data_IF_866143788007
#
_entry.id   IF_866143788007
#
_cell.length_a   1.000
_cell.length_b   1.000
_cell.length_c   1.000
_cell.angle_alpha   90.00
_cell.angle_beta   90.00
_cell.angle_gamma   90.00
#
_symmetry.space_group_name_H-M   'P 1'
#
loop_
_entity.id
_entity.type
_entity.pdbx_description
1 polymer ?
#
# COMPACT_ATOMS: atom_id res chain seq x y z
N UNK A 1 -12.56 29.36 -46.79
CA UNK A 1 -11.37 29.85 -45.64
C UNK A 1 -12.22 29.68 -44.19
N UNK A 2 -12.28 28.40 -43.72
CA UNK A 2 -13.32 27.78 -42.47
C UNK A 2 -12.31 27.04 -41.55
N UNK A 3 -11.92 27.90 -40.23
CA UNK A 3 -11.40 27.21 -39.45
C UNK A 3 -12.08 26.72 -38.19
N UNK A 4 -12.05 25.28 -38.63
CA UNK A 4 -12.76 24.52 -37.57
C UNK A 4 -11.83 24.29 -36.12
N UNK A 5 -11.84 24.77 -34.61
CA UNK A 5 -11.25 24.02 -33.90
C UNK A 5 -11.15 22.47 -33.83
N UNK A 6 -9.53 22.40 -33.45
CA UNK A 6 -9.38 21.75 -33.09
C UNK A 6 -9.60 20.84 -31.83
N UNK A 7 -10.26 20.43 -31.25
CA UNK A 7 -10.61 19.90 -30.53
C UNK A 7 -9.47 19.17 -29.66
N UNK A 8 -8.68 19.42 -28.90
CA UNK A 8 -7.90 18.72 -28.58
C UNK A 8 -8.12 17.60 -27.73
N UNK A 9 -7.86 16.66 -28.23
CA UNK A 9 -7.74 15.30 -27.98
C UNK A 9 -6.71 14.99 -26.72
N UNK A 10 -7.22 15.34 -26.05
CA UNK A 10 -6.55 15.56 -24.58
C UNK A 10 -7.11 14.86 -23.33
N UNK A 11 -7.90 13.80 -23.77
CA UNK A 11 -8.11 12.61 -22.75
C UNK A 11 -6.79 11.64 -22.36
N UNK A 12 -6.16 12.72 -21.54
CA UNK A 12 -5.49 11.95 -20.09
C UNK A 12 -6.02 10.41 -20.11
N UNK A 13 -5.29 9.97 -20.58
CA UNK A 13 -5.71 8.04 -20.49
C UNK A 13 -5.23 8.08 -18.87
N UNK A 14 -6.05 8.10 -17.75
CA UNK A 14 -6.03 8.14 -16.42
C UNK A 14 -5.63 6.37 -16.53
N UNK A 15 -4.59 6.19 -16.34
CA UNK A 15 -4.54 4.83 -15.73
C UNK A 15 -5.73 4.48 -14.87
N UNK A 16 -6.78 3.09 -15.38
CA UNK A 16 -8.25 3.14 -14.56
C UNK A 16 -7.33 2.79 -13.23
N UNK A 17 -8.36 2.72 -12.37
CA UNK A 17 -8.57 1.92 -11.09
C UNK A 17 -8.04 0.42 -10.27
N UNK A 18 -6.70 1.29 -10.42
CA UNK A 18 -6.07 0.29 -9.30
C UNK A 18 -6.50 1.04 -7.84
N UNK A 19 -7.26 0.00 -6.94
CA UNK A 19 -7.66 -0.07 -5.55
C UNK A 19 -6.26 0.27 -5.27
N UNK A 20 -5.96 1.67 -4.29
CA UNK A 20 -4.80 1.96 -3.37
C UNK A 20 -4.50 1.20 -2.40
N UNK A 21 -5.45 0.57 -1.73
CA UNK A 21 -5.38 -0.13 -0.74
C UNK A 21 -5.20 -1.57 -0.82
N UNK A 22 -5.51 -2.47 -2.22
CA UNK A 22 -5.55 -3.56 -2.80
C UNK A 22 -3.65 -3.66 -2.82
N UNK A 23 -3.36 -2.67 -4.01
CA UNK A 23 -1.99 -2.42 -4.46
C UNK A 23 -1.37 -2.63 -2.96
N UNK A 24 -1.49 -1.61 -2.06
CA UNK A 24 -0.10 -1.83 -0.83
C UNK A 24 -0.44 -2.70 -0.12
N UNK A 25 -1.27 -3.55 0.15
CA UNK A 25 -1.60 -5.24 0.37
C UNK A 25 -0.64 -5.92 -0.38
N UNK A 26 -0.71 -6.01 -1.45
CA UNK A 26 -0.13 -6.65 -2.58
C UNK A 26 1.47 -6.33 -2.21
N UNK A 27 1.84 -5.49 -2.30
CA UNK A 27 3.04 -4.27 -2.05
C UNK A 27 3.88 -5.25 -0.74
N UNK A 28 2.97 -5.03 0.57
CA UNK A 28 3.81 -5.58 1.50
C UNK A 28 3.57 -7.15 1.48
N UNK A 29 2.52 -7.86 0.90
CA UNK A 29 2.93 -9.34 0.88
C UNK A 29 4.30 -9.85 0.25
N UNK A 30 4.42 -8.76 -0.67
CA UNK A 30 5.28 -9.02 -1.71
C UNK A 30 6.55 -9.11 -1.16
N UNK A 31 6.77 -7.91 -0.09
CA UNK A 31 8.15 -7.72 0.79
C UNK A 31 8.39 -8.32 1.70
N UNK A 32 7.29 -9.09 2.09
CA UNK A 32 7.58 -9.92 3.56
C UNK A 32 7.70 -11.65 2.85
N UNK A 33 7.65 -11.59 1.32
CA UNK A 33 8.38 -12.75 0.86
C UNK A 33 9.44 -12.55 0.42
N UNK A 34 10.15 -11.82 0.11
CA UNK A 34 11.50 -11.01 -0.61
C UNK A 34 12.23 -11.47 0.93
N UNK A 35 11.97 -10.95 1.97
CA UNK A 35 12.35 -11.11 3.07
C UNK A 35 12.05 -12.69 4.02
N UNK A 36 11.60 -13.59 3.60
CA UNK A 36 11.13 -15.10 4.22
C UNK A 36 12.63 -15.03 4.61
N UNK A 37 12.93 -15.86 3.66
CA UNK A 37 14.33 -16.50 3.14
C UNK A 37 15.67 -15.82 2.80
N UNK A 38 15.46 -14.16 3.51
CA UNK A 38 16.74 -13.30 3.19
C UNK A 38 17.54 -13.70 4.45
N UNK A 39 18.84 -13.65 4.25
CA UNK A 39 19.90 -14.03 5.36
C UNK A 39 19.88 -12.83 5.96
N UNK A 40 19.96 -12.75 7.40
CA UNK A 40 19.37 -12.01 9.07
C UNK A 40 21.31 -11.01 8.84
N UNK A 41 22.13 -11.13 8.49
CA UNK A 41 23.40 -10.20 8.52
C UNK A 41 23.88 -10.82 7.72
N UNK A 42 25.26 -9.71 7.19
CA UNK A 42 26.16 -10.24 6.57
C UNK A 42 26.09 -9.31 5.03
N UNK A 43 26.60 -9.23 3.96
CA UNK A 43 26.49 -8.64 2.65
C UNK A 43 25.14 -9.09 1.85
N UNK A 44 25.00 -10.28 2.21
CA UNK A 44 23.68 -10.76 1.29
C UNK A 44 22.28 -10.24 2.58
N UNK A 45 21.96 -9.20 3.56
CA UNK A 45 21.37 -9.29 4.23
C UNK A 45 20.86 -7.83 3.97
N UNK A 46 21.43 -6.74 3.55
CA UNK A 46 21.40 -5.90 2.82
C UNK A 46 21.51 -5.51 1.50
N UNK A 47 21.32 -6.58 0.94
CA UNK A 47 21.13 -7.11 -1.16
C UNK A 47 19.81 -6.98 -1.10
N UNK A 48 19.12 -7.92 -0.13
CA UNK A 48 17.66 -8.54 0.23
C UNK A 48 16.94 -7.18 0.44
N UNK A 49 17.52 -6.52 1.47
CA UNK A 49 16.69 -5.03 2.02
C UNK A 49 16.58 -4.48 0.61
N UNK A 50 17.40 -3.85 0.08
CA UNK A 50 17.24 -2.91 -1.15
C UNK A 50 16.97 -3.38 -2.29
N UNK A 51 16.81 -4.16 -2.64
CA UNK A 51 16.24 -5.07 -3.54
C UNK A 51 14.70 -4.97 -3.00
N UNK A 52 13.99 -5.92 -2.18
CA UNK A 52 12.86 -5.83 -1.22
C UNK A 52 11.75 -4.38 -1.26
N UNK A 53 13.32 -2.92 -1.06
CA UNK A 53 12.64 -1.24 -1.19
C UNK A 53 12.43 -0.97 -2.64
N UNK A 54 13.03 -1.24 -3.23
CA UNK A 54 12.94 -1.08 -5.03
C UNK A 54 12.03 -1.38 -5.52
N UNK A 55 11.64 -2.72 -5.10
CA UNK A 55 10.81 -3.78 -5.66
C UNK A 55 8.97 -2.84 -4.89
N UNK A 56 9.55 -2.53 -3.77
CA UNK A 56 8.03 -2.20 -3.32
C UNK A 56 7.57 -0.96 -3.85
N UNK A 57 8.84 -0.09 -3.99
CA UNK A 57 8.67 1.62 -4.50
C UNK A 57 8.33 1.67 -6.05
N UNK A 58 8.66 0.44 -6.80
CA UNK A 58 8.28 0.48 -8.00
C UNK A 58 6.50 0.05 -7.88
N UNK A 59 6.30 -1.04 -7.10
CA UNK A 59 4.78 -1.11 -6.92
C UNK A 59 3.68 -0.14 -6.63
N UNK A 60 4.31 0.49 -5.46
CA UNK A 60 3.40 2.05 -4.84
C UNK A 60 3.60 2.90 -5.78
N UNK A 61 4.25 3.40 -6.67
CA UNK A 61 4.52 4.20 -7.44
C UNK A 61 3.44 4.60 -8.24
N UNK A 62 2.12 4.25 -8.78
CA UNK A 62 1.03 4.23 -9.24
C UNK A 62 0.36 5.12 -8.20
N UNK A 63 -0.02 4.17 -7.23
CA UNK A 63 -0.67 4.41 -6.16
C UNK A 63 -0.28 6.00 -4.93
N UNK A 64 0.67 6.41 -4.85
CA UNK A 64 1.30 7.40 -3.94
C UNK A 64 0.59 8.52 -3.46
N UNK A 65 0.45 8.75 -4.34
CA UNK A 65 -0.20 10.17 -4.37
C UNK A 65 -1.80 9.68 -3.69
N UNK A 66 -2.96 8.72 -4.18
CA UNK A 66 -3.88 8.60 -3.94
C UNK A 66 -3.85 8.01 -2.45
N UNK A 67 -2.94 7.06 -2.07
CA UNK A 67 -2.50 7.11 -0.08
C UNK A 67 -2.62 8.15 0.41
N UNK A 68 -1.79 8.91 -0.45
CA UNK A 68 -1.45 10.45 0.48
C UNK A 68 -2.90 10.91 0.67
N UNK A 69 -3.57 11.03 -0.36
CA UNK A 69 -4.95 11.78 -0.09
C UNK A 69 -6.19 10.73 0.57
N UNK A 70 -6.28 9.68 0.77
CA UNK A 70 -7.00 8.98 1.89
C UNK A 70 -6.27 9.44 3.07
N UNK A 71 -4.75 9.21 3.38
CA UNK A 71 -4.38 9.04 4.99
C UNK A 71 -4.52 10.50 5.07
N UNK A 72 -4.91 11.86 4.32
CA UNK A 72 -5.39 13.76 4.78
C UNK A 72 -6.57 12.94 5.07
N UNK A 73 -7.45 12.93 4.05
CA UNK A 73 -8.96 12.66 4.72
C UNK A 73 -9.66 12.40 5.62
N UNK A 74 -8.90 11.06 6.25
CA UNK A 74 -8.75 10.33 7.43
C UNK A 74 -7.66 10.80 8.51
N UNK A 75 -7.38 11.53 9.09
CA UNK A 75 -5.96 11.93 10.13
C UNK A 75 -6.75 11.06 11.45
N UNK A 76 -5.92 9.95 11.96
CA UNK A 76 -5.68 8.88 12.69
C UNK A 76 -6.73 7.63 12.22
N UNK A 77 -7.18 7.94 10.95
CA UNK A 77 -7.92 6.63 10.72
C UNK A 77 -6.95 5.14 10.48
N UNK A 78 -7.34 4.45 10.23
CA UNK A 78 -6.64 2.81 10.38
C UNK A 78 -5.77 3.14 9.12
N UNK A 79 -5.66 3.81 8.32
CA UNK A 79 -4.77 3.96 7.28
C UNK A 79 -3.51 4.20 7.50
N UNK A 80 -3.75 5.23 8.58
CA UNK A 80 -2.34 5.96 9.24
C UNK A 80 -2.06 5.20 10.07
N UNK A 81 -2.45 4.44 10.97
CA UNK A 81 -1.68 2.70 11.61
C UNK A 81 -0.91 1.98 10.91
N UNK A 82 -1.20 1.68 9.48
CA UNK A 82 -0.92 0.69 8.26
C UNK A 82 0.94 1.78 8.07
N UNK A 83 0.33 3.02 7.41
CA UNK A 83 1.46 3.73 7.23
C UNK A 83 2.66 4.03 8.14
N UNK A 84 2.07 3.94 9.97
CA UNK A 84 3.05 4.20 10.93
C UNK A 84 4.16 2.55 11.09
N UNK A 85 3.49 1.38 10.64
CA UNK A 85 3.81 -0.16 10.83
C UNK A 85 4.95 0.49 9.17
N UNK A 86 4.71 0.80 8.39
CA UNK A 86 5.92 0.65 7.10
C UNK A 86 7.15 1.67 7.60
N UNK A 87 6.56 2.76 7.89
CA UNK A 87 7.61 3.88 8.05
C UNK A 87 8.65 2.89 9.06
N UNK A 88 7.84 2.61 10.29
CA UNK A 88 9.26 1.45 11.26
C UNK A 88 9.89 0.22 10.36
N UNK A 89 9.04 -0.49 9.67
CA UNK A 89 9.94 -1.34 8.33
C UNK A 89 11.01 -0.38 7.76
N UNK A 90 10.53 1.13 7.05
CA UNK A 90 11.90 1.12 6.39
C UNK A 90 12.60 1.76 7.04
N UNK A 91 12.67 2.26 8.71
CA UNK A 91 13.81 2.72 9.36
C UNK A 91 14.55 1.62 9.67
N UNK A 92 14.01 0.23 10.14
CA UNK A 92 14.45 -1.39 10.34
C UNK A 92 15.61 -1.62 9.23
N UNK A 93 14.86 -1.32 7.94
CA UNK A 93 15.52 -2.02 6.81
C UNK A 93 16.91 -0.70 6.41
N UNK A 94 16.83 0.27 7.00
CA UNK A 94 18.07 1.03 6.95
C UNK A 94 18.79 0.92 7.91
N UNK A 95 18.57 0.82 8.98
CA UNK A 95 19.26 -0.01 10.25
C UNK A 95 19.80 -1.74 10.04
N UNK A 96 19.50 -2.04 7.98
CA UNK A 96 19.83 -3.69 8.06
C UNK A 96 18.97 -4.76 8.87
N UNK A 97 18.32 -4.27 9.61
CA UNK A 97 17.72 -5.11 10.66
C UNK A 97 16.55 -5.77 9.83
N UNK A 98 17.13 -7.10 8.84
CA UNK A 98 15.66 -7.71 8.39
C UNK A 98 14.80 -8.55 9.44
N UNK A 99 14.96 -8.76 9.99
CA UNK A 99 14.08 -9.29 11.00
C UNK A 99 12.93 -8.31 11.36
N UNK A 100 13.48 -7.33 11.84
CA UNK A 100 12.41 -6.15 12.62
C UNK A 100 11.52 -6.19 11.61
N UNK A 101 12.82 -5.78 10.28
CA UNK A 101 11.51 -5.17 9.02
C UNK A 101 10.96 -5.87 8.72
N UNK A 102 11.09 -7.09 8.68
CA UNK A 102 10.33 -7.71 8.56
C UNK A 102 8.87 -8.30 9.63
N UNK A 103 9.24 -7.92 10.89
CA UNK A 103 7.99 -8.00 12.06
C UNK A 103 7.36 -6.92 11.83
N UNK A 104 7.49 -5.94 11.10
CA UNK A 104 6.88 -4.28 10.71
C UNK A 104 6.43 -4.66 9.88
N UNK A 105 6.65 -5.38 9.01
CA UNK A 105 5.64 -5.20 7.43
C UNK A 105 4.66 -6.26 7.71
N UNK A 106 4.71 -7.66 8.43
CA UNK A 106 4.27 -8.32 9.22
C UNK A 106 2.41 -7.54 9.75
N UNK A 107 3.16 -6.88 10.94
CA UNK A 107 2.33 -6.01 11.66
C UNK A 107 0.99 -4.88 10.85
N UNK A 108 1.54 -4.29 9.76
CA UNK A 108 1.04 -3.46 8.66
C UNK A 108 0.29 -4.69 7.82
N UNK A 109 0.70 -5.64 7.37
CA UNK A 109 -0.24 -6.52 6.94
C UNK A 109 -1.23 -6.57 7.80
N UNK A 110 -1.07 -7.04 8.93
CA UNK A 110 -2.12 -7.74 9.76
C UNK A 110 -3.46 -5.90 10.17
N UNK A 111 -2.66 -4.71 10.09
CA UNK A 111 -3.73 -3.53 10.09
C UNK A 111 -4.20 -3.40 8.71
N UNK A 112 -3.80 -3.64 7.58
CA UNK A 112 -4.36 -4.11 6.60
C UNK A 112 -5.60 -4.60 6.42
N UNK A 113 -5.27 -6.03 6.19
CA UNK A 113 -6.73 -7.01 7.10
C UNK A 113 -7.59 -6.44 8.00
N UNK A 114 -7.17 -5.63 8.70
CA UNK A 114 -8.68 -5.09 9.61
C UNK A 114 -8.81 -3.56 9.43
N UNK A 115 -8.46 -3.12 8.12
CA UNK A 115 -8.81 -1.87 7.95
C UNK A 115 -10.06 -2.52 6.38
N UNK A 116 -9.37 -3.93 5.66
CA UNK A 116 -10.64 -4.11 4.88
C UNK A 116 -11.81 -4.79 5.44
N UNK A 117 -11.45 -5.41 6.48
CA UNK A 117 -12.40 -5.92 7.34
C UNK A 117 -13.41 -5.32 8.16
N UNK A 118 -13.18 -3.69 8.41
CA UNK A 118 -14.11 -2.76 8.94
C UNK A 118 -14.71 -2.01 7.79
N UNK A 119 -14.13 -2.05 6.64
CA UNK A 119 -14.56 -1.37 5.52
C UNK A 119 -16.14 -2.48 4.80
N UNK A 120 -15.42 -3.19 5.11
CA UNK A 120 -16.57 -4.07 4.50
C UNK A 120 -17.88 -4.07 5.77
N UNK A 121 -17.69 -4.32 6.60
CA UNK A 121 -18.96 -4.14 7.76
C UNK A 121 -19.57 -2.98 7.34
N UNK A 122 -18.85 -2.00 7.73
CA UNK A 122 -19.37 -0.61 7.43
C UNK A 122 -20.09 -0.14 6.19
N UNK A 123 -19.83 -1.42 4.82
CA UNK A 123 -20.33 -1.02 4.04
C UNK A 123 -21.54 -2.25 3.55
N UNK A 124 -21.77 -2.95 5.14
CA UNK A 124 -22.92 -3.92 5.07
C UNK A 124 -24.57 -3.92 3.92
N UNK A 125 -25.23 -4.71 3.86
CA UNK A 125 -26.06 -4.45 2.84
C UNK A 125 -27.21 -3.83 3.96
N UNK A 126 -27.78 -3.49 3.39
CA UNK A 126 -29.26 -2.58 3.91
C UNK A 126 -30.01 -3.87 4.17
N UNK A 127 -29.70 -4.36 5.11
CA UNK A 127 -30.73 -5.63 5.66
C UNK A 127 -32.02 -5.03 5.59
N UNK A 128 -32.92 -5.12 5.07
CA UNK A 128 -34.37 -5.01 4.53
C UNK A 128 -34.78 -5.69 5.71
N UNK A 129 -35.38 -4.84 6.86
CA UNK A 129 -36.15 -4.54 8.04
C UNK A 129 -37.69 -4.64 7.71
N UNK A 130 -37.56 -6.00 7.33
CA UNK A 130 -39.21 -6.43 7.54
C UNK A 130 -39.35 -7.79 8.43
N UNK A 131 -39.60 -7.48 9.82
CA UNK A 131 -40.38 -7.99 10.43
C UNK A 131 -40.69 -9.70 10.12
N UNK A 132 -40.91 -10.22 11.99
CA UNK A 132 -41.66 -11.37 12.43
C UNK A 132 -42.80 -12.03 11.56
#
# INVERSE_FOLDING_TARGET
MDLLPHRSSTTLLSAPDRDPIAVLAQAVAAAITDLRDAPTSGAGAGAAVDEMLMRFTAAMSPVRARIAELTAAEPGGQLVVVIGYLSKAFTQAAAGDVRATRAALIAASVALLRLTDAEHDAGGPDLPHWRF
#
